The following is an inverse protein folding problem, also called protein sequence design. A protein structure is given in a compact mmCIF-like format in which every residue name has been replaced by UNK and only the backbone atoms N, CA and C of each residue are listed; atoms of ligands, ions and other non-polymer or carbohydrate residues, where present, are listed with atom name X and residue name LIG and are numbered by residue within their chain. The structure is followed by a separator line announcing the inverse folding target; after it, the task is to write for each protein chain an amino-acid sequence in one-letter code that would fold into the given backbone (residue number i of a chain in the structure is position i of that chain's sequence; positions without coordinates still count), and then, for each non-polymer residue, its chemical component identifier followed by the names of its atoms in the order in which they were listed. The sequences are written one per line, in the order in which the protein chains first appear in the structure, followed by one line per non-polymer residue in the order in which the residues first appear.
data_IF_275629824619
#
_entry.id   IF_275629824619
#
_cell.length_a   1.000
_cell.length_b   1.000
_cell.length_c   1.000
_cell.angle_alpha   90.00
_cell.angle_beta   90.00
_cell.angle_gamma   90.00
#
_symmetry.space_group_name_H-M   'P 1'
#
loop_
_entity.id
_entity.type
_entity.pdbx_description
1 polymer ?
#
# COMPACT_ATOMS: atom_id res chain seq x y z
N UNK A 1 -6.98 -24.29 -34.19
CA UNK A 1 -5.86 -24.26 -32.71
C UNK A 1 -6.08 -22.86 -31.98
N UNK A 2 -6.60 -22.86 -30.93
CA UNK A 2 -7.18 -21.76 -29.58
C UNK A 2 -6.98 -22.29 -28.48
N UNK A 3 -5.73 -22.71 -28.48
CA UNK A 3 -4.92 -23.31 -26.31
C UNK A 3 -4.26 -21.98 -26.24
N UNK A 4 -4.73 -21.22 -25.42
CA UNK A 4 -4.31 -20.12 -25.24
C UNK A 4 -4.94 -19.03 -24.47
N UNK A 5 -6.21 -18.94 -24.40
CA UNK A 5 -6.60 -18.03 -24.03
C UNK A 5 -7.49 -18.54 -22.45
N UNK A 6 -7.17 -19.74 -21.71
CA UNK A 6 -7.59 -20.52 -20.51
C UNK A 6 -6.97 -20.28 -19.27
N UNK A 7 -5.68 -19.93 -19.81
CA UNK A 7 -4.92 -19.97 -18.64
C UNK A 7 -4.77 -18.75 -17.73
N UNK A 8 -4.58 -17.68 -18.92
CA UNK A 8 -4.67 -16.62 -18.23
C UNK A 8 -5.70 -16.23 -16.96
N UNK A 9 -6.95 -16.69 -17.51
CA UNK A 9 -8.40 -16.18 -16.70
C UNK A 9 -8.16 -17.51 -15.39
N UNK A 10 -7.56 -18.16 -14.98
CA UNK A 10 -7.58 -19.10 -13.36
C UNK A 10 -6.04 -18.27 -12.70
N UNK A 11 -5.23 -18.03 -13.66
CA UNK A 11 -3.74 -17.64 -13.10
C UNK A 11 -4.40 -16.07 -12.21
N UNK A 12 -5.20 -15.23 -12.88
CA UNK A 12 -6.38 -14.02 -12.10
C UNK A 12 -6.75 -14.47 -11.02
N UNK A 13 -7.43 -15.87 -10.91
CA UNK A 13 -8.62 -15.76 -9.99
C UNK A 13 -7.71 -16.16 -9.18
N UNK A 14 -6.75 -16.92 -8.86
CA UNK A 14 -6.06 -17.75 -7.77
C UNK A 14 -4.86 -15.98 -7.44
N UNK A 15 -4.67 -15.16 -7.99
CA UNK A 15 -3.72 -14.16 -7.53
C UNK A 15 -5.32 -13.24 -6.89
N UNK A 16 -6.07 -13.09 -7.12
CA UNK A 16 -7.47 -12.45 -5.80
C UNK A 16 -7.90 -12.67 -5.09
N UNK A 17 -8.30 -13.84 -4.92
CA UNK A 17 -8.78 -14.97 -3.53
C UNK A 17 -8.40 -14.62 -2.27
N UNK A 18 -7.08 -14.52 -2.26
CA UNK A 18 -6.23 -14.68 -1.28
C UNK A 18 -6.44 -13.04 -0.34
N UNK A 19 -6.69 -12.30 -1.44
CA UNK A 19 -6.48 -10.84 -1.00
C UNK A 19 -7.85 -10.21 -0.41
N UNK A 20 -9.08 -10.70 -0.76
CA UNK A 20 -10.42 -9.84 -0.33
C UNK A 20 -10.65 -10.39 0.92
N UNK A 21 -10.03 -11.92 1.69
CA UNK A 21 -10.68 -12.04 2.74
C UNK A 21 -10.04 -11.10 3.33
N UNK A 22 -8.75 -11.01 4.06
CA UNK A 22 -7.70 -10.22 4.66
C UNK A 22 -8.20 -8.85 4.78
N UNK A 23 -8.47 -8.45 3.47
CA UNK A 23 -9.03 -7.12 2.99
C UNK A 23 -9.97 -6.55 4.05
N UNK A 24 -10.87 -7.30 3.93
CA UNK A 24 -12.31 -7.57 4.33
C UNK A 24 -11.98 -7.92 6.73
N UNK A 25 -11.06 -8.41 6.54
CA UNK A 25 -10.73 -8.15 8.26
C UNK A 25 -9.95 -7.37 8.93
N UNK A 26 -8.96 -6.66 8.02
CA UNK A 26 -8.27 -5.68 8.33
C UNK A 26 -9.89 -4.39 8.23
N UNK A 27 -10.33 -4.11 7.40
CA UNK A 27 -11.56 -3.33 7.38
C UNK A 27 -12.55 -3.25 8.95
N UNK A 28 -12.90 -4.45 8.87
CA UNK A 28 -13.68 -5.37 10.22
C UNK A 28 -13.21 -4.50 11.50
N UNK A 29 -11.56 -4.76 11.67
CA UNK A 29 -10.84 -4.00 13.20
C UNK A 29 -10.78 -3.13 12.50
N UNK A 30 -10.66 -2.57 11.80
CA UNK A 30 -10.54 -1.02 11.05
C UNK A 30 -11.89 0.30 12.02
N UNK A 31 -13.38 -0.81 11.77
CA UNK A 31 -14.23 -0.28 12.59
C UNK A 31 -14.33 -0.93 13.68
N UNK A 32 -13.90 -1.59 14.17
CA UNK A 32 -14.14 -1.91 15.18
C UNK A 32 -12.69 -0.70 16.69
N UNK A 33 -12.04 -0.34 15.39
CA UNK A 33 -11.01 0.28 16.42
C UNK A 33 -12.19 1.65 16.49
N UNK A 34 -12.51 2.12 15.35
CA UNK A 34 -13.30 3.64 15.40
C UNK A 34 -14.52 3.49 16.27
N UNK A 35 -14.63 2.16 16.58
CA UNK A 35 -15.95 1.89 17.68
C UNK A 35 -15.35 2.09 19.11
N UNK A 36 -14.06 1.57 19.06
CA UNK A 36 -13.00 1.97 20.44
C UNK A 36 -13.02 3.10 20.88
N UNK A 37 -12.41 3.86 19.93
CA UNK A 37 -12.06 5.40 19.97
C UNK A 37 -13.31 6.44 20.45
N UNK A 38 -14.41 5.94 19.86
CA UNK A 38 -15.86 6.99 20.02
C UNK A 38 -16.23 6.42 21.71
N UNK A 39 -15.92 4.89 21.84
CA UNK A 39 -15.97 4.65 23.77
C UNK A 39 -15.05 5.62 24.65
N UNK A 40 -13.78 5.44 23.95
CA UNK A 40 -12.86 6.11 24.90
C UNK A 40 -13.17 7.53 25.22
N UNK A 41 -13.62 8.43 24.00
CA UNK A 41 -13.44 9.70 23.67
C UNK A 41 -14.60 10.10 23.11
N UNK A 42 -15.97 9.74 23.98
CA UNK A 42 -17.24 10.28 23.32
C UNK A 42 -17.42 11.85 23.24
N UNK A 43 -16.43 12.91 23.87
CA UNK A 43 -16.54 13.95 22.54
C UNK A 43 -16.18 14.22 21.21
N UNK A 44 -15.66 13.12 20.93
CA UNK A 44 -15.09 13.33 19.46
C UNK A 44 -15.69 13.94 18.41
N UNK A 45 -17.25 13.49 18.26
CA UNK A 45 -18.27 14.34 17.45
C UNK A 45 -18.02 15.56 17.23
N UNK A 46 -18.00 16.15 18.50
CA UNK A 46 -18.20 17.81 19.06
C UNK A 46 -17.00 18.21 18.53
N UNK A 47 -15.66 17.63 18.80
CA UNK A 47 -14.44 18.13 18.69
C UNK A 47 -14.15 17.78 17.18
N UNK A 48 -14.86 16.74 16.39
CA UNK A 48 -14.70 16.98 15.11
C UNK A 48 -15.61 18.13 14.49
N UNK A 49 -16.91 18.62 14.98
CA UNK A 49 -17.55 19.63 14.64
C UNK A 49 -16.83 20.81 14.69
N UNK A 50 -16.02 21.20 16.33
CA UNK A 50 -15.03 22.39 15.98
C UNK A 50 -14.33 22.50 15.18
N UNK A 51 -13.44 21.46 14.93
CA UNK A 51 -12.38 21.44 13.67
C UNK A 51 -12.54 21.67 12.65
N UNK A 52 -13.40 21.63 11.83
CA UNK A 52 -14.32 21.29 10.51
C UNK A 52 -14.70 22.87 10.64
N UNK A 53 -15.38 23.49 11.73
CA UNK A 53 -15.76 24.89 11.92
C UNK A 53 -14.63 25.88 12.01
N UNK A 54 -13.71 25.44 12.72
CA UNK A 54 -11.99 26.00 12.85
C UNK A 54 -11.18 26.04 11.87
N UNK A 55 -11.43 25.14 11.04
CA UNK A 55 -10.40 25.56 9.99
C UNK A 55 -10.85 26.67 9.33
N UNK A 56 -10.13 27.44 8.90
CA UNK A 56 -10.25 28.93 7.96
C UNK A 56 -9.43 28.94 7.15
N UNK A 57 -9.62 28.85 5.61
CA UNK A 57 -8.37 29.30 4.45
C UNK A 57 -7.93 30.96 5.47
N UNK A 58 -6.65 30.89 5.18
CA UNK A 58 -5.84 31.88 5.32
C UNK A 58 -5.44 32.01 3.92
N UNK A 59 -5.65 33.51 3.37
CA UNK A 59 -5.34 33.85 2.23
C UNK A 59 -3.53 34.60 2.25
N UNK A 60 -3.01 34.10 1.42
CA UNK A 60 -1.62 34.77 1.00
C UNK A 60 -1.91 35.88 0.13
N UNK A 61 -1.92 37.17 -0.21
CA UNK A 61 -1.90 37.37 -1.41
C UNK A 61 -2.59 37.55 -2.94
N UNK A 62 -3.50 37.03 -2.52
CA UNK A 62 -5.13 36.84 -3.54
C UNK A 62 -5.23 35.30 -3.81
N UNK A 63 -4.16 34.54 -3.66
CA UNK A 63 -4.31 33.18 -3.63
C UNK A 63 -4.77 32.40 -2.82
N UNK A 64 -5.56 31.27 -2.55
CA UNK A 64 -6.21 30.67 -1.58
C UNK A 64 -4.34 29.54 -1.21
N UNK A 65 -4.26 29.57 -0.03
CA UNK A 65 -3.09 29.43 0.03
C UNK A 65 -2.89 28.00 1.41
N UNK A 66 -3.66 27.82 1.90
CA UNK A 66 -3.50 26.50 3.17
C UNK A 66 -5.10 26.84 4.16
N UNK A 67 -5.35 25.74 4.32
CA UNK A 67 -6.41 25.64 5.88
C UNK A 67 -6.09 25.75 7.06
N UNK A 68 -5.84 26.35 7.81
CA UNK A 68 -5.14 26.22 9.11
C UNK A 68 -6.64 26.36 10.66
N UNK A 69 -6.51 25.21 11.22
CA UNK A 69 -7.03 25.43 12.43
C UNK A 69 -6.54 26.75 13.76
N UNK A 70 -7.73 27.41 13.70
CA UNK A 70 -7.45 28.69 14.20
C UNK A 70 -6.84 27.82 15.81
N UNK A 71 -7.76 26.59 16.35
CA UNK A 71 -7.21 26.53 18.14
C UNK A 71 -6.81 25.16 17.65
N UNK A 72 -5.97 24.70 18.70
CA UNK A 72 -5.18 23.42 18.98
C UNK A 72 -5.99 22.22 19.63
N UNK A 73 -6.58 21.31 18.75
CA UNK A 73 -7.85 20.20 18.88
C UNK A 73 -6.88 19.35 19.48
N UNK A 74 -6.20 19.41 20.64
CA UNK A 74 -5.52 18.29 21.44
C UNK A 74 -6.06 16.88 21.28
N UNK A 75 -7.13 16.84 21.82
CA UNK A 75 -8.31 15.79 22.16
C UNK A 75 -8.65 15.01 20.53
N UNK A 76 -8.77 15.94 19.71
CA UNK A 76 -8.78 15.43 18.05
C UNK A 76 -7.46 14.48 17.94
N UNK A 77 -6.51 15.55 18.01
CA UNK A 77 -4.99 14.92 17.37
C UNK A 77 -4.65 13.58 18.40
N UNK A 78 -4.66 13.64 19.49
CA UNK A 78 -4.41 11.96 20.70
C UNK A 78 -5.12 10.74 20.17
N UNK A 79 -6.09 11.24 19.64
CA UNK A 79 -7.35 10.08 19.26
C UNK A 79 -6.74 9.64 18.23
N UNK A 80 -6.45 10.45 17.27
CA UNK A 80 -6.39 9.61 15.54
C UNK A 80 -4.76 9.71 16.04
N UNK A 81 -3.71 9.91 16.71
CA UNK A 81 -2.30 9.44 17.21
C UNK A 81 -2.72 8.13 17.90
N UNK A 82 -3.67 7.70 18.52
CA UNK A 82 -3.75 6.32 19.27
C UNK A 82 -4.33 5.31 18.16
N UNK A 83 -5.80 6.14 17.48
CA UNK A 83 -5.80 4.76 16.13
C UNK A 83 -5.26 4.79 15.45
N UNK A 84 -4.14 5.34 15.15
CA UNK A 84 -2.79 5.10 14.05
C UNK A 84 -2.12 4.39 14.56
N UNK A 85 -1.35 4.44 16.03
CA UNK A 85 -0.95 3.19 16.51
C UNK A 85 -1.48 2.29 17.07
N UNK A 86 -3.04 1.96 17.20
CA UNK A 86 -3.82 0.35 17.12
C UNK A 86 -3.35 0.27 16.13
N UNK A 87 -3.49 0.96 15.10
CA UNK A 87 -3.54 0.28 13.61
C UNK A 87 -2.72 -0.38 13.12
N UNK A 88 -1.62 0.11 13.64
CA UNK A 88 0.02 -0.26 13.56
C UNK A 88 0.34 -0.99 13.55
N UNK A 89 -0.10 -1.87 15.08
CA UNK A 89 0.21 -2.69 15.79
C UNK A 89 -0.75 -3.99 15.27
N UNK A 90 -2.16 -3.78 14.45
CA UNK A 90 -2.78 -4.58 14.14
C UNK A 90 -2.28 -5.19 12.69
N UNK A 91 -1.35 -4.49 11.66
CA UNK A 91 -0.66 -4.33 10.91
C UNK A 91 0.45 -5.61 11.22
N UNK A 92 0.79 -5.25 12.08
CA UNK A 92 2.29 -6.17 12.45
C UNK A 92 2.07 -7.48 12.92
N UNK A 93 0.73 -7.37 13.61
CA UNK A 93 0.19 -8.71 13.82
C UNK A 93 -0.55 -9.69 12.69
N UNK A 94 -0.86 -8.74 11.66
CA UNK A 94 -0.99 -9.69 10.22
C UNK A 94 -0.08 -9.93 9.21
N UNK A 95 0.93 -9.05 9.65
CA UNK A 95 2.60 -9.40 9.04
C UNK A 95 2.89 -10.76 9.79
N UNK A 96 2.49 -10.90 11.41
CA UNK A 96 2.98 -11.89 11.95
C UNK A 96 2.51 -13.25 11.41
N UNK A 97 1.30 -13.21 11.19
CA UNK A 97 0.14 -14.25 11.34
C UNK A 97 0.62 -14.57 9.54
N UNK A 98 1.11 -13.65 8.82
CA UNK A 98 1.47 -14.20 7.14
C UNK A 98 2.91 -14.93 7.12
N UNK A 99 3.88 -14.45 8.13
CA UNK A 99 5.02 -15.16 8.58
C UNK A 99 4.85 -16.49 8.55
N UNK A 100 3.86 -16.66 9.87
CA UNK A 100 3.71 -18.01 10.55
C UNK A 100 2.91 -19.02 9.14
N UNK A 101 2.14 -18.72 8.40
CA UNK A 101 1.43 -18.99 7.25
C UNK A 101 2.58 -19.35 5.92
N UNK A 102 3.66 -18.99 5.77
CA UNK A 102 4.90 -18.64 4.84
C UNK A 102 4.06 -18.07 3.62
N UNK A 103 3.52 -17.24 3.90
CA UNK A 103 2.81 -16.41 3.03
C UNK A 103 3.95 -15.50 1.89
N UNK A 104 3.84 -15.10 0.23
CA UNK A 104 5.07 -14.78 -0.17
C UNK A 104 5.12 -13.49 0.59
N UNK A 105 6.68 -13.35 -0.23
CA UNK A 105 7.42 -12.17 0.69
C UNK A 105 6.94 -10.83 0.28
N UNK A 106 6.25 -10.37 -0.83
CA UNK A 106 5.49 -9.40 -1.56
C UNK A 106 4.42 -9.35 -0.73
N UNK A 107 3.62 -9.48 0.37
CA UNK A 107 2.57 -10.08 0.72
C UNK A 107 2.86 -9.18 2.20
N UNK A 108 4.21 -9.80 2.60
CA UNK A 108 4.83 -9.18 4.14
C UNK A 108 4.84 -7.82 4.06
N UNK A 109 5.93 -7.39 2.92
CA UNK A 109 6.49 -6.14 2.59
C UNK A 109 5.32 -5.10 2.58
N UNK A 110 4.08 -5.68 1.83
CA UNK A 110 3.19 -4.72 1.86
C UNK A 110 2.26 -4.15 3.55
N UNK A 111 2.46 -5.12 4.57
CA UNK A 111 1.99 -5.28 5.61
C UNK A 111 2.98 -4.36 6.43
N UNK A 112 4.43 -4.18 6.44
CA UNK A 112 5.06 -3.92 7.18
C UNK A 112 5.35 -1.87 6.98
N UNK A 113 5.32 -1.78 5.18
CA UNK A 113 5.10 -0.61 4.79
C UNK A 113 4.23 0.19 5.31
N UNK A 114 2.74 -0.48 5.06
CA UNK A 114 1.97 -0.22 5.65
C UNK A 114 1.58 0.18 6.85
N UNK A 115 2.49 -0.62 8.06
CA UNK A 115 2.05 -0.52 9.53
C UNK A 115 3.14 0.34 9.65
N UNK A 116 4.12 0.79 9.08
CA UNK A 116 4.99 1.73 9.00
C UNK A 116 4.89 3.16 8.92
N UNK A 117 3.84 3.54 7.61
CA UNK A 117 3.14 4.22 7.68
C UNK A 117 2.00 5.06 8.46
N UNK A 118 1.68 4.27 9.50
CA UNK A 118 0.84 4.40 10.56
C UNK A 118 1.27 4.78 11.75
N UNK A 119 2.69 3.86 11.92
CA UNK A 119 3.46 4.65 12.89
C UNK A 119 3.88 6.19 12.97
N UNK A 120 4.53 6.18 11.17
CA UNK A 120 5.17 7.81 11.26
C UNK A 120 3.66 8.84 11.20
N UNK A 121 2.70 8.33 10.69
CA UNK A 121 1.19 9.38 10.84
C UNK A 121 1.09 9.56 12.12
N UNK A 122 1.17 8.66 13.57
CA UNK A 122 1.18 7.98 14.91
C UNK A 122 1.85 9.44 15.59
N UNK A 123 3.18 9.12 15.06
CA UNK A 123 4.07 10.50 15.86
C UNK A 123 4.14 12.08 15.32
N UNK A 124 3.41 11.77 13.79
CA UNK A 124 3.01 13.31 13.13
C UNK A 124 1.81 13.98 14.16
N UNK A 125 0.85 12.97 14.03
CA UNK A 125 -0.13 13.22 14.84
C UNK A 125 0.11 14.31 16.92
N UNK A 126 0.81 13.13 17.43
CA UNK A 126 1.44 13.32 18.70
C UNK A 126 2.24 14.67 18.64
N UNK A 127 3.00 14.98 17.36
CA UNK A 127 3.93 16.30 17.87
C UNK A 127 3.05 17.37 17.27
N UNK A 128 1.70 17.11 16.51
CA UNK A 128 0.61 18.41 16.10
C UNK A 128 0.09 18.78 17.82
N UNK A 129 -0.64 17.35 18.53
CA UNK A 129 -0.66 17.63 19.70
C UNK A 129 -0.27 18.26 20.80
N UNK A 130 1.38 18.09 20.78
CA UNK A 130 2.14 18.69 21.63
C UNK A 130 2.36 20.10 21.11
N UNK A 131 1.69 20.68 20.26
CA UNK A 131 2.14 22.22 19.31
C UNK A 131 3.37 22.74 18.82
N UNK A 132 4.15 21.33 18.66
CA UNK A 132 5.71 21.06 18.20
C UNK A 132 5.65 21.42 16.65
N UNK A 133 4.90 21.52 15.93
CA UNK A 133 4.32 20.96 14.67
C UNK A 133 3.28 21.90 14.31
N UNK A 134 3.60 22.69 13.24
CA UNK A 134 1.83 23.48 12.82
C UNK A 134 1.56 23.09 11.82
N UNK A 135 -0.02 23.00 11.77
CA UNK A 135 -0.87 22.34 11.06
C UNK A 135 -0.57 22.77 9.11
N UNK A 136 0.24 23.80 9.43
CA UNK A 136 0.74 23.72 7.84
C UNK A 136 1.50 22.60 7.09
N UNK A 137 2.38 22.03 8.53
CA UNK A 137 3.67 21.39 8.00
C UNK A 137 3.29 19.79 8.26
N UNK A 138 1.99 19.69 8.94
CA UNK A 138 1.58 18.36 9.06
C UNK A 138 0.93 17.79 7.84
N UNK A 139 0.30 18.56 6.84
CA UNK A 139 0.11 17.66 5.29
C UNK A 139 1.14 17.36 4.41
N UNK A 140 2.06 18.60 4.56
CA UNK A 140 2.81 18.49 3.41
C UNK A 140 4.46 17.05 3.97
N UNK A 141 4.05 17.29 5.21
CA UNK A 141 4.83 15.57 6.43
C UNK A 141 4.09 14.34 5.77
N UNK A 142 3.04 14.32 5.99
CA UNK A 142 1.86 13.38 6.16
C UNK A 142 2.05 12.54 4.27
N UNK A 143 1.78 13.96 3.02
CA UNK A 143 2.42 13.54 2.04
C UNK A 143 3.42 13.05 1.73
N UNK A 144 4.63 13.40 1.91
CA UNK A 144 5.91 12.80 2.05
C UNK A 144 5.87 11.48 2.66
N UNK A 145 5.62 11.23 3.99
CA UNK A 145 5.65 9.80 4.51
C UNK A 145 4.91 9.36 3.37
N UNK A 146 3.69 9.45 2.89
CA UNK A 146 2.86 8.64 2.20
C UNK A 146 3.51 8.26 0.78
N UNK A 147 3.89 9.05 0.00
CA UNK A 147 5.25 9.15 -1.58
C UNK A 147 6.22 8.20 -0.99
N UNK A 148 7.27 8.32 0.09
CA UNK A 148 8.08 7.53 0.33
C UNK A 148 7.76 6.16 0.42
N UNK A 149 6.79 5.53 1.27
CA UNK A 149 6.24 4.29 1.61
C UNK A 149 6.00 3.85 0.56
N UNK A 150 5.10 4.52 -0.56
CA UNK A 150 4.76 4.11 -1.88
C UNK A 150 6.12 4.18 -3.30
N UNK A 151 6.80 5.27 -3.26
CA UNK A 151 8.21 4.99 -3.39
C UNK A 151 9.09 3.11 -3.14
N UNK A 152 9.48 3.15 -2.59
CA UNK A 152 9.58 2.08 -1.43
C UNK A 152 9.36 0.68 -1.42
N UNK A 153 7.81 0.72 -1.59
CA UNK A 153 7.19 -0.61 -2.32
C UNK A 153 7.45 -0.58 -3.51
N UNK A 154 7.00 0.68 -4.70
CA UNK A 154 7.77 0.45 -5.81
C UNK A 154 9.02 -0.47 -6.18
N UNK A 155 10.04 0.12 -5.62
CA UNK A 155 11.25 -0.20 -5.85
C UNK A 155 11.65 -1.47 -5.11
N UNK A 156 11.42 -2.05 -3.90
CA UNK A 156 11.13 -3.43 -3.75
C UNK A 156 10.66 -4.46 -4.51
N UNK A 157 8.82 -3.93 -5.52
CA UNK A 157 8.02 -5.08 -6.51
C UNK A 157 9.21 -4.98 -7.61
N UNK A 158 10.21 -4.20 -7.76
CA UNK A 158 10.96 -3.95 -9.08
C UNK A 158 12.05 -5.08 -9.06
N UNK A 159 12.20 -4.76 -8.05
CA UNK A 159 13.82 -5.71 -7.47
C UNK A 159 13.24 -6.94 -7.54
N UNK A 160 11.89 -7.68 -6.40
CA UNK A 160 12.25 -9.39 -6.26
C UNK A 160 11.14 -9.93 -7.94
N UNK A 161 10.45 -8.86 -8.76
CA UNK A 161 9.56 -9.19 -9.85
C UNK A 161 10.75 -9.11 -11.55
N UNK A 162 12.16 -9.73 -11.01
CA UNK A 162 12.67 -9.19 -12.44
C UNK A 162 11.88 -10.82 -13.72
N UNK A 163 11.55 -10.70 -14.95
CA UNK A 163 11.33 -10.89 -15.74
C UNK A 163 12.39 -12.23 -16.32
N UNK A 164 12.17 -13.08 -15.99
CA UNK A 164 13.02 -14.08 -16.57
C UNK A 164 13.07 -14.05 -18.17
N UNK A 165 14.37 -13.58 -18.54
CA UNK A 165 14.76 -13.00 -19.97
C UNK A 165 13.71 -14.63 -20.64
N UNK A 166 13.01 -13.80 -21.56
CA UNK A 166 12.37 -15.06 -22.93
C UNK A 166 13.44 -15.59 -22.83
N UNK A 167 13.20 -17.33 -23.30
CA UNK A 167 14.38 -18.11 -23.17
C UNK A 167 14.65 -18.46 -24.80
N UNK A 168 16.03 -17.90 -25.04
CA UNK A 168 16.71 -17.67 -26.58
C UNK A 168 16.41 -18.74 -27.45
N UNK A 169 15.49 -18.27 -28.59
CA UNK A 169 14.58 -19.73 -29.40
C UNK A 169 15.83 -20.48 -29.98
N UNK A 170 15.27 -21.78 -29.91
CA UNK A 170 16.34 -23.05 -29.92
C UNK A 170 17.20 -22.71 -31.68
N UNK A 171 18.06 -22.82 -31.53
CA UNK A 171 18.86 -22.89 -32.62
C UNK A 171 18.44 -23.35 -33.82
N UNK A 172 18.60 -22.77 -34.98
CA UNK A 172 17.72 -23.41 -36.40
C UNK A 172 18.24 -24.52 -36.39
N UNK A 173 17.38 -25.71 -36.90
CA UNK A 173 18.11 -27.08 -37.20
C UNK A 173 19.34 -26.89 -38.69
N UNK A 174 20.10 -27.83 -38.12
CA UNK A 174 21.45 -28.00 -39.12
C UNK A 174 20.49 -28.48 -40.68
N UNK A 175 20.99 -27.74 -41.72
CA UNK A 175 20.93 -28.16 -43.04
C UNK A 175 20.66 -29.36 -43.39
N UNK A 176 19.45 -30.07 -44.13
CA UNK A 176 19.13 -31.70 -44.26
C UNK A 176 20.26 -31.77 -45.10
N UNK A 177 21.53 -32.47 -44.91
CA UNK A 177 22.19 -33.08 -46.09
C UNK A 177 21.34 -33.82 -47.18
N UNK A 178 20.98 -33.12 -48.55
CA UNK A 178 19.96 -33.67 -48.97
C UNK A 178 20.52 -35.14 -49.34
N UNK A 179 19.73 -36.12 -49.74
CA UNK A 179 20.14 -37.54 -49.97
C UNK A 179 21.25 -37.52 -51.06
N UNK A 180 22.43 -37.93 -51.59
CA UNK A 180 23.45 -37.93 -52.82
C UNK A 180 22.16 -38.77 -54.11
N UNK A 181 22.35 -38.01 -54.94
CA UNK A 181 21.54 -38.21 -56.21
C UNK A 181 22.38 -38.97 -56.81
N UNK A 182 21.85 -40.56 -56.95
CA UNK A 182 23.04 -41.32 -57.62
C UNK A 182 22.43 -40.97 -59.08
N UNK A 183 23.52 -41.05 -60.23
CA UNK A 183 22.94 -40.69 -61.30
C UNK A 183 22.34 -41.97 -62.12
N UNK A 184 21.64 -41.54 -62.95
CA UNK A 184 20.70 -42.42 -64.04
C UNK A 184 21.65 -43.72 -64.19
N UNK A 185 21.23 -44.58 -64.67
CA UNK A 185 21.93 -45.79 -65.22
C UNK A 185 21.64 -45.22 -66.70
N UNK A 186 22.43 -45.59 -67.83
CA UNK A 186 22.62 -45.91 -68.89
C UNK A 186 22.33 -46.71 -69.07
N UNK A 187 21.17 -47.14 -70.11
CA UNK A 187 20.82 -48.92 -70.47
C UNK A 187 20.05 -48.14 -72.31
#
# INVERSE_FOLDING_TARGET
MTVGRTQSTEYQRMRGRGTDELGLVSLGVFLLLIGYIWLTVPTIWEEVGRFIRDLKPIYYDSYIVFFEPRTVHVVLYTAAATFCLLFAVWRFVLMAIRIVVKSYPTRIVKELTGGLFYVGAAILFQRLASAELAFAHFIPLVLILGGAVLVARGIFNAVVSRPVAPSRPPPPPPPSTAPPVTPPSSS
#
